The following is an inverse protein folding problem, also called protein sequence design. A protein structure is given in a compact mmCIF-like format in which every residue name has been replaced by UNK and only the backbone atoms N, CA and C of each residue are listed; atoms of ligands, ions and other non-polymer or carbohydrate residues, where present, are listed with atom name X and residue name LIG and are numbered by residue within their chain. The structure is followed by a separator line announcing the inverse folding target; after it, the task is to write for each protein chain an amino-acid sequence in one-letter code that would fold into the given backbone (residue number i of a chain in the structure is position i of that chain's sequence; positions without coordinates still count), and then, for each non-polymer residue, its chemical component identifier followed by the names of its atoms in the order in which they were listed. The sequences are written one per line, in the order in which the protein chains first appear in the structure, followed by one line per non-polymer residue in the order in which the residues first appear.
data_IF_370476492821
#
_entry.id   IF_370476492821
#
_cell.length_a   1.000
_cell.length_b   1.000
_cell.length_c   1.000
_cell.angle_alpha   90.00
_cell.angle_beta   90.00
_cell.angle_gamma   90.00
#
_symmetry.space_group_name_H-M   'P 1'
#
loop_
_entity.id
_entity.type
_entity.pdbx_description
1 polymer ?
#
# COMPACT_ATOMS: atom_id res chain seq x y z
N UNK A 1 -21.78 -12.30 27.47
CA UNK A 1 -21.60 -11.57 25.89
C UNK A 1 -19.86 -11.48 25.82
N UNK A 2 -19.67 -12.23 24.75
CA UNK A 2 -18.14 -12.43 23.98
C UNK A 2 -18.24 -10.80 23.05
N UNK A 3 -17.62 -9.94 24.08
CA UNK A 3 -17.60 -8.71 23.26
C UNK A 3 -16.06 -8.43 22.90
N UNK A 4 -15.73 -9.87 21.82
CA UNK A 4 -14.64 -10.28 21.63
C UNK A 4 -14.26 -8.93 20.63
N UNK A 5 -13.15 -8.51 20.23
CA UNK A 5 -12.20 -7.40 18.64
C UNK A 5 -13.63 -7.90 17.77
N UNK A 6 -13.44 -6.82 17.53
CA UNK A 6 -14.82 -7.58 16.15
C UNK A 6 -13.96 -8.20 14.93
N UNK A 7 -14.93 -9.29 14.88
CA UNK A 7 -14.29 -9.62 13.36
C UNK A 7 -13.66 -8.82 12.24
N UNK A 8 -12.42 -9.34 11.89
CA UNK A 8 -11.96 -8.45 11.09
C UNK A 8 -13.09 -8.35 9.82
N UNK A 9 -13.55 -7.30 9.44
CA UNK A 9 -15.10 -7.90 8.26
C UNK A 9 -14.32 -8.65 7.25
N UNK A 10 -15.34 -10.10 6.31
CA UNK A 10 -15.13 -11.05 5.77
C UNK A 10 -14.68 -9.94 4.50
N UNK A 11 -13.85 -10.38 3.70
CA UNK A 11 -13.72 -9.73 2.60
C UNK A 11 -14.45 -10.09 1.74
N UNK A 12 -15.07 -9.39 1.13
CA UNK A 12 -16.59 -9.51 0.17
C UNK A 12 -16.17 -10.55 -0.73
N UNK A 13 -15.00 -10.71 -1.22
CA UNK A 13 -14.88 -11.88 -1.93
C UNK A 13 -13.82 -12.78 -2.40
N UNK A 14 -13.31 -13.55 -2.22
CA UNK A 14 -12.21 -14.45 -2.03
C UNK A 14 -11.14 -14.13 -2.87
N UNK A 15 -9.85 -13.74 -2.28
CA UNK A 15 -8.64 -13.43 -3.20
C UNK A 15 -8.92 -14.25 -4.50
N UNK A 16 -8.85 -14.10 -5.83
CA UNK A 16 -8.12 -14.11 -7.02
C UNK A 16 -6.99 -15.10 -6.79
N UNK A 17 -7.13 -16.55 -7.48
CA UNK A 17 -5.85 -17.53 -7.07
C UNK A 17 -5.15 -16.91 -8.67
N UNK A 18 -3.70 -16.28 -8.26
CA UNK A 18 -2.99 -15.97 -8.46
C UNK A 18 -1.38 -17.08 -8.13
N UNK A 19 -0.61 -17.21 -9.54
CA UNK A 19 0.81 -17.47 -9.32
C UNK A 19 1.31 -16.46 -8.31
N UNK A 20 2.22 -17.52 -7.32
CA UNK A 20 3.16 -16.78 -6.45
C UNK A 20 4.79 -16.49 -7.48
N UNK A 21 5.12 -15.35 -7.07
CA UNK A 21 6.38 -15.04 -7.34
C UNK A 21 7.13 -13.75 -6.31
N UNK A 22 8.57 -13.61 -6.54
CA UNK A 22 9.11 -12.83 -4.99
C UNK A 22 9.67 -11.75 -5.81
N UNK A 23 9.41 -10.43 -4.78
CA UNK A 23 10.55 -9.31 -5.17
C UNK A 23 11.35 -9.16 -4.09
N UNK A 24 12.38 -9.81 -3.91
CA UNK A 24 13.84 -10.18 -3.19
C UNK A 24 13.11 -10.93 -1.98
N UNK A 25 12.76 -10.32 -0.89
CA UNK A 25 12.18 -11.90 0.09
C UNK A 25 10.54 -11.40 0.34
N UNK A 26 10.40 -10.63 -0.30
CA UNK A 26 8.78 -10.28 -0.13
C UNK A 26 7.91 -10.89 -0.96
N UNK A 27 6.76 -12.08 -0.90
CA UNK A 27 6.17 -13.06 -1.43
C UNK A 27 4.61 -12.43 -2.36
N UNK A 28 4.71 -11.91 -3.60
CA UNK A 28 3.70 -11.51 -3.96
C UNK A 28 2.94 -12.22 -4.94
N UNK A 29 1.31 -12.31 -4.82
CA UNK A 29 0.30 -13.38 -5.38
C UNK A 29 -0.32 -13.91 -4.00
N UNK A 30 -1.70 -14.56 -4.44
CA UNK A 30 -2.56 -14.56 -3.77
C UNK A 30 -2.31 -15.51 -2.14
N UNK A 31 -1.51 -16.34 -2.25
CA UNK A 31 -1.01 -17.10 -1.02
C UNK A 31 -0.12 -15.91 -0.12
N UNK A 32 0.15 -14.82 -0.42
CA UNK A 32 1.04 -13.87 0.11
C UNK A 32 0.09 -12.26 0.42
N UNK A 33 0.76 -12.19 1.95
CA UNK A 33 -0.51 -10.49 1.96
C UNK A 33 0.24 -9.82 0.89
N UNK A 34 -1.50 -8.88 0.50
CA UNK A 34 -1.21 -7.89 -0.50
C UNK A 34 -0.03 -6.28 -0.15
N UNK A 35 0.88 -6.43 -0.56
CA UNK A 35 1.71 -5.16 -0.32
C UNK A 35 1.57 -4.10 -0.30
N UNK A 36 2.45 -3.34 -0.08
CA UNK A 36 2.19 -1.50 -0.69
C UNK A 36 3.86 -1.65 -0.71
N UNK A 37 3.79 -0.59 -2.00
CA UNK A 37 5.17 -0.44 -2.81
C UNK A 37 4.71 1.03 -3.10
N UNK A 38 6.07 1.80 -2.62
CA UNK A 38 6.08 3.08 -3.08
C UNK A 38 7.45 3.45 -3.98
N UNK A 39 7.64 4.83 -4.15
CA UNK A 39 8.99 5.17 -5.27
C UNK A 39 9.42 6.38 -4.21
N UNK A 40 10.86 5.99 -4.16
CA UNK A 40 11.98 7.35 -4.28
C UNK A 40 11.78 8.61 -5.13
N UNK A 41 11.69 9.58 -4.89
CA UNK A 41 11.92 11.14 -5.19
C UNK A 41 13.25 11.99 -5.31
N UNK A 42 14.50 11.00 -4.73
CA UNK A 42 15.51 11.56 -5.05
C UNK A 42 16.28 11.49 -6.20
N UNK A 43 17.15 11.90 -6.54
CA UNK A 43 18.17 11.45 -7.64
C UNK A 43 18.55 10.09 -7.09
N UNK A 44 18.88 9.12 -7.82
CA UNK A 44 19.20 7.93 -7.95
C UNK A 44 20.64 7.76 -7.26
N UNK A 45 21.66 8.82 -8.23
CA UNK A 45 22.76 8.82 -7.92
C UNK A 45 23.21 9.60 -6.91
N UNK A 46 22.08 9.72 -6.22
CA UNK A 46 22.94 10.70 -4.88
C UNK A 46 21.99 9.28 -3.62
N UNK A 47 23.16 8.32 -3.47
CA UNK A 47 22.55 7.37 -2.73
C UNK A 47 22.62 7.40 -1.51
N UNK A 48 23.12 8.45 -0.38
CA UNK A 48 22.92 8.42 0.81
C UNK A 48 21.40 9.32 1.01
N UNK A 49 20.71 10.45 0.21
CA UNK A 49 19.34 10.42 0.54
C UNK A 49 18.69 9.55 -0.22
N UNK A 50 18.88 9.24 -0.87
CA UNK A 50 17.95 8.10 -1.57
C UNK A 50 18.02 6.69 -0.24
N UNK A 51 18.65 6.25 -0.02
CA UNK A 51 18.55 5.31 1.25
C UNK A 51 18.01 6.14 2.77
N UNK A 52 18.12 7.13 3.12
CA UNK A 52 17.49 8.07 4.28
C UNK A 52 16.16 7.76 3.78
N UNK A 53 15.86 7.63 2.58
CA UNK A 53 14.24 8.02 1.89
C UNK A 53 13.96 6.46 2.06
N UNK A 54 14.74 5.73 1.88
CA UNK A 54 14.25 4.15 1.94
C UNK A 54 13.80 3.87 3.37
N UNK A 55 14.80 4.32 4.21
CA UNK A 55 14.78 4.11 5.71
C UNK A 55 13.31 5.09 6.57
N UNK A 56 13.26 6.17 5.80
CA UNK A 56 11.62 6.70 6.15
C UNK A 56 10.42 5.87 5.55
N UNK A 57 10.92 5.44 4.59
CA UNK A 57 9.68 4.44 3.73
C UNK A 57 9.36 3.09 4.59
N UNK A 58 10.45 2.44 5.19
CA UNK A 58 10.59 1.40 5.83
C UNK A 58 9.99 1.60 7.39
N UNK A 59 10.06 2.50 7.93
CA UNK A 59 10.05 3.35 9.29
C UNK A 59 8.00 3.47 9.58
N UNK A 60 7.81 3.89 8.27
CA UNK A 60 6.30 3.72 7.76
C UNK A 60 5.98 2.93 7.35
N UNK A 61 6.35 1.91 7.17
CA UNK A 61 5.70 0.11 6.80
C UNK A 61 5.36 -0.13 5.26
N UNK A 62 6.44 0.89 4.76
CA UNK A 62 6.55 0.33 2.73
C UNK A 62 6.83 -1.30 3.04
N UNK A 63 6.92 -2.03 2.32
CA UNK A 63 7.10 -3.20 1.74
C UNK A 63 8.40 -3.27 0.79
N UNK A 64 8.09 -2.25 -0.04
CA UNK A 64 8.70 -2.80 -1.73
C UNK A 64 8.81 -1.38 -1.81
N UNK A 65 10.01 -0.88 -2.30
CA UNK A 65 10.48 0.30 -2.66
C UNK A 65 10.92 0.29 -4.04
N UNK A 66 10.33 1.35 -4.95
CA UNK A 66 11.14 1.30 -5.93
C UNK A 66 12.09 2.27 -6.24
N UNK A 67 13.06 2.46 -7.49
CA UNK A 67 13.92 3.40 -7.53
C UNK A 67 13.62 3.73 -9.39
N UNK A 68 14.20 4.89 -9.44
CA UNK A 68 14.55 5.29 -11.13
C UNK A 68 15.41 5.13 -11.55
N UNK A 69 15.94 4.75 -12.77
CA UNK A 69 17.07 4.23 -13.64
C UNK A 69 17.15 4.69 -14.62
N UNK A 70 16.98 6.30 -14.95
CA UNK A 70 17.39 6.82 -16.05
C UNK A 70 18.22 6.63 -16.88
N UNK A 71 19.20 7.12 -16.19
CA UNK A 71 20.97 7.42 -17.03
C UNK A 71 21.57 6.11 -15.98
N UNK A 72 23.00 5.85 -16.64
CA UNK A 72 24.20 5.25 -16.49
C UNK A 72 24.33 5.08 -15.02
N UNK A 73 25.09 6.47 -14.65
CA UNK A 73 25.37 6.93 -13.41
C UNK A 73 24.32 5.97 -12.08
N UNK A 74 23.47 6.01 -12.54
CA UNK A 74 21.98 5.63 -11.68
C UNK A 74 22.10 4.21 -11.79
N UNK A 75 22.11 3.25 -12.82
CA UNK A 75 22.59 2.14 -12.43
C UNK A 75 23.80 1.72 -11.92
N UNK A 76 24.71 2.23 -11.66
CA UNK A 76 25.93 2.20 -11.06
C UNK A 76 25.61 2.16 -9.51
N UNK A 77 24.77 3.44 -8.74
CA UNK A 77 24.12 3.62 -7.59
C UNK A 77 23.77 2.27 -7.31
N UNK A 78 22.70 1.34 -8.50
CA UNK A 78 22.34 0.62 -7.94
C UNK A 78 22.78 -0.57 -6.75
N UNK A 79 24.34 -1.21 -6.92
CA UNK A 79 24.45 -2.16 -6.50
C UNK A 79 24.80 -1.82 -5.13
N UNK A 80 24.62 -0.63 -4.52
CA UNK A 80 24.87 0.31 -3.11
C UNK A 80 23.63 0.22 -2.72
N UNK A 81 23.08 0.90 -3.42
CA UNK A 81 21.40 1.08 -2.55
C UNK A 81 20.87 -0.49 -2.69
N UNK A 82 20.90 -1.26 -3.46
CA UNK A 82 20.23 -2.76 -3.12
C UNK A 82 20.93 -3.10 -2.54
N UNK A 83 22.51 -3.59 -1.73
CA UNK A 83 23.31 -4.06 -0.90
C UNK A 83 22.23 -3.31 0.58
N UNK A 84 22.12 -1.74 0.50
CA UNK A 84 22.42 -1.55 1.85
C UNK A 84 20.91 -0.92 2.41
N UNK A 85 19.75 -1.35 1.57
CA UNK A 85 18.66 -1.07 1.67
C UNK A 85 18.19 -2.23 2.17
N UNK A 86 17.25 -1.51 3.46
CA UNK A 86 16.44 -2.67 4.58
C UNK A 86 15.27 -3.29 3.62
N UNK A 87 14.58 -2.67 2.34
CA UNK A 87 13.32 -3.24 1.95
C UNK A 87 14.15 -3.52 0.37
N UNK A 88 12.91 -4.61 -0.30
CA UNK A 88 13.69 -4.93 -1.67
C UNK A 88 13.54 -3.66 -2.66
N UNK A 89 14.36 -3.33 -3.43
CA UNK A 89 14.32 -2.61 -4.61
C UNK A 89 13.95 -3.23 -5.99
N UNK A 90 12.99 -1.99 -6.67
CA UNK A 90 12.56 -2.20 -7.73
C UNK A 90 13.18 -1.42 -8.69
N UNK A 91 14.19 -1.93 -9.63
CA UNK A 91 14.99 -1.03 -10.47
C UNK A 91 13.72 -0.39 -11.57
N UNK A 92 13.56 0.92 -11.84
CA UNK A 92 12.45 0.98 -12.85
C UNK A 92 13.04 1.64 -14.26
N UNK A 93 12.79 1.05 -14.91
CA UNK A 93 13.70 0.93 -16.25
C UNK A 93 12.94 1.65 -17.73
N UNK A 94 13.31 2.38 -17.92
CA UNK A 94 12.30 3.43 -19.24
C UNK A 94 12.39 3.10 -20.84
N UNK A 95 13.78 3.35 -20.66
CA UNK A 95 14.04 3.06 -22.66
C UNK A 95 15.31 2.30 -22.92
N UNK A 96 16.07 1.92 -21.57
CA UNK A 96 17.36 1.76 -22.00
C UNK A 96 17.51 -0.03 -21.85
N UNK A 97 16.92 -0.98 -22.53
CA UNK A 97 17.37 -2.37 -22.09
C UNK A 97 18.64 -3.09 -21.71
N UNK A 98 19.70 -2.47 -21.85
CA UNK A 98 21.38 -2.71 -21.07
C UNK A 98 21.04 -2.59 -19.68
N UNK A 99 20.28 -1.59 -18.84
CA UNK A 99 19.85 -1.53 -17.65
C UNK A 99 18.91 -2.19 -16.80
N UNK A 100 17.96 -2.62 -17.65
CA UNK A 100 17.90 -4.43 -17.05
C UNK A 100 18.98 -5.20 -16.60
N UNK A 101 19.75 -5.66 -17.43
CA UNK A 101 21.10 -6.50 -17.04
C UNK A 101 21.94 -6.01 -16.06
N UNK A 102 22.24 -4.66 -15.52
CA UNK A 102 22.95 -3.33 -14.76
C UNK A 102 21.85 -3.65 -13.72
N UNK A 103 20.87 -3.59 -13.61
CA UNK A 103 19.99 -3.58 -12.18
C UNK A 103 19.96 -5.24 -11.47
N UNK A 104 20.00 -6.32 -12.92
CA UNK A 104 19.83 -8.03 -12.40
C UNK A 104 21.26 -7.92 -11.84
N UNK A 105 22.84 -7.51 -12.40
CA UNK A 105 23.80 -7.44 -11.36
C UNK A 105 23.97 -6.98 -10.07
N UNK A 106 23.16 -5.90 -9.88
CA UNK A 106 23.16 -5.20 -8.93
C UNK A 106 22.42 -5.78 -7.55
N UNK A 107 21.92 -6.47 -8.19
CA UNK A 107 21.09 -7.74 -7.18
C UNK A 107 19.92 -7.21 -6.81
N UNK A 108 18.81 -5.89 -7.38
CA UNK A 108 17.72 -5.56 -7.14
C UNK A 108 16.51 -7.28 -6.45
N UNK A 109 15.48 -6.95 -6.26
CA UNK A 109 14.76 -7.82 -6.08
C UNK A 109 13.58 -7.99 -7.68
N UNK A 110 13.21 -6.68 -8.07
CA UNK A 110 12.83 -6.91 -9.36
C UNK A 110 12.79 -5.90 -10.18
N UNK A 111 12.62 -5.74 -11.57
CA UNK A 111 12.50 -4.90 -12.57
C UNK A 111 11.45 -4.65 -12.94
N UNK A 112 11.02 -3.11 -13.36
CA UNK A 112 10.15 -2.46 -13.52
C UNK A 112 10.10 -2.55 -15.52
N UNK A 113 9.33 -2.65 -16.12
CA UNK A 113 9.42 -2.31 -17.88
C UNK A 113 8.53 -1.78 -18.11
N UNK A 114 7.95 -1.13 -19.21
CA UNK A 114 7.05 -0.18 -19.92
C UNK A 114 7.40 -0.65 -21.57
N UNK A 115 6.40 -1.76 -21.63
CA UNK A 115 6.18 -1.92 -23.24
C UNK A 115 6.33 -0.81 -24.16
N UNK A 116 5.10 0.58 -23.98
CA UNK A 116 5.31 1.20 -24.71
C UNK A 116 6.28 2.71 -24.74
N UNK A 117 7.59 2.15 -24.05
CA UNK A 117 8.51 3.55 -23.91
C UNK A 117 9.76 2.90 -24.67
N UNK A 118 9.74 1.23 -24.19
CA UNK A 118 11.11 0.16 -25.27
C UNK A 118 10.73 -0.60 -26.52
N UNK A 119 10.87 0.48 -26.87
CA UNK A 119 10.69 -0.20 -28.63
C UNK A 119 11.27 -1.39 -29.67
N UNK A 120 12.48 -1.41 -29.00
CA UNK A 120 13.63 -2.54 -28.94
C UNK A 120 13.43 -3.57 -27.90
N UNK A 121 12.70 -3.62 -27.15
CA UNK A 121 12.70 -4.48 -26.10
C UNK A 121 12.37 -5.48 -26.14
N UNK A 122 10.85 -6.15 -27.21
CA UNK A 122 11.41 -7.46 -27.90
C UNK A 122 12.01 -7.99 -28.66
N UNK A 123 12.97 -7.73 -29.20
CA UNK A 123 14.36 -8.37 -29.59
C UNK A 123 15.31 -8.83 -28.49
N UNK A 124 15.19 -7.98 -27.16
CA UNK A 124 15.91 -8.76 -26.19
C UNK A 124 15.39 -9.25 -24.61
N UNK A 125 13.80 -9.87 -24.87
CA UNK A 125 13.19 -10.04 -23.84
C UNK A 125 13.54 -11.45 -23.65
N UNK A 126 13.97 -12.32 -24.54
CA UNK A 126 14.41 -13.65 -24.02
C UNK A 126 16.07 -13.38 -23.67
N UNK A 127 16.85 -12.81 -23.81
CA UNK A 127 17.85 -12.41 -22.95
C UNK A 127 17.49 -12.09 -21.70
N UNK A 128 16.58 -11.31 -21.32
CA UNK A 128 16.26 -10.74 -20.20
C UNK A 128 15.51 -11.52 -19.32
N UNK A 129 14.81 -12.31 -19.85
CA UNK A 129 14.37 -14.10 -19.34
C UNK A 129 15.02 -14.50 -18.86
N UNK A 130 16.00 -14.92 -19.56
CA UNK A 130 17.27 -15.66 -19.31
C UNK A 130 18.01 -15.45 -17.66
N UNK A 131 18.31 -14.03 -18.12
CA UNK A 131 19.10 -12.65 -16.80
C UNK A 131 18.24 -13.30 -15.83
N UNK A 132 16.70 -12.97 -16.06
CA UNK A 132 15.60 -12.74 -14.63
C UNK A 132 15.99 -14.02 -14.01
N UNK A 133 15.35 -15.50 -15.06
CA UNK A 133 15.48 -16.31 -14.40
C UNK A 133 16.58 -17.32 -13.79
N UNK A 134 17.57 -16.58 -14.38
CA UNK A 134 19.19 -17.49 -13.26
C UNK A 134 19.72 -16.82 -12.15
N UNK A 135 19.13 -15.15 -12.26
CA UNK A 135 19.25 -14.10 -10.90
C UNK A 135 18.31 -14.27 -9.68
N UNK A 136 16.92 -15.22 -10.35
CA UNK A 136 16.03 -15.66 -9.75
C UNK A 136 15.29 -13.86 -8.85
N UNK A 137 15.31 -12.93 -10.39
CA UNK A 137 14.72 -11.38 -10.08
C UNK A 137 13.23 -11.36 -10.95
N UNK A 138 12.43 -10.82 -10.32
CA UNK A 138 11.68 -10.90 -11.47
C UNK A 138 10.87 -10.16 -11.85
N UNK A 139 10.11 -9.40 -13.05
CA UNK A 139 9.68 -8.43 -13.65
C UNK A 139 8.35 -8.02 -13.29
N UNK A 140 8.20 -6.45 -13.30
CA UNK A 140 7.09 -6.24 -13.60
C UNK A 140 6.78 -5.39 -15.29
N UNK A 141 5.61 -5.94 -15.51
CA UNK A 141 5.11 -5.31 -16.78
C UNK A 141 4.44 -4.40 -16.54
N UNK A 142 4.73 -3.17 -16.94
CA UNK A 142 3.50 -2.10 -16.57
C UNK A 142 3.46 -0.91 -17.54
N UNK A 143 2.22 -1.45 -17.69
CA UNK A 143 1.46 -0.24 -19.20
C UNK A 143 0.77 0.46 -18.73
N UNK A 144 1.30 2.19 -18.88
CA UNK A 144 0.29 3.56 -18.61
C UNK A 144 0.11 3.35 -19.37
N UNK A 145 -1.81 4.74 -19.39
CA UNK A 145 -2.56 5.20 -20.34
C UNK A 145 -1.57 6.23 -21.33
N UNK A 146 -0.83 6.89 -20.55
CA UNK A 146 0.01 7.92 -21.30
C UNK A 146 1.05 7.14 -22.35
N UNK A 147 1.60 6.20 -21.97
CA UNK A 147 3.00 5.15 -23.40
C UNK A 147 2.14 4.31 -23.46
N UNK A 148 1.25 4.05 -23.89
CA UNK A 148 0.39 3.28 -24.58
C UNK A 148 1.08 3.02 -26.03
N UNK A 149 1.72 1.90 -26.52
CA UNK A 149 1.85 2.00 -28.41
C UNK A 149 1.05 2.74 -29.39
N UNK A 150 1.92 3.63 -30.26
CA UNK A 150 0.97 3.92 -30.76
C UNK A 150 -0.15 2.96 -32.02
N UNK A 151 0.50 2.36 -32.09
CA UNK A 151 -0.50 1.18 -32.46
C UNK A 151 -1.65 0.79 -32.49
N UNK A 152 -2.09 0.37 -30.71
CA UNK A 152 -2.95 0.77 -29.79
C UNK A 152 -3.79 1.76 -29.87
N UNK A 153 -3.27 2.97 -29.48
CA UNK A 153 -4.18 4.47 -29.55
C UNK A 153 -4.40 4.67 -31.46
N UNK A 154 -3.98 4.04 -32.19
CA UNK A 154 -4.71 4.24 -33.74
C UNK A 154 -5.68 3.28 -33.72
N UNK A 155 -5.71 1.64 -33.49
CA UNK A 155 -6.84 1.06 -33.07
C UNK A 155 -8.27 1.34 -32.17
N UNK A 156 -7.71 1.60 -30.81
CA UNK A 156 -8.70 2.12 -30.38
C UNK A 156 -9.15 3.69 -29.86
N UNK A 157 -8.80 4.44 -30.85
CA UNK A 157 -8.83 5.95 -30.90
C UNK A 157 -8.27 6.30 -28.97
N UNK A 158 -8.29 5.63 -28.16
CA UNK A 158 -7.36 6.23 -27.32
C UNK A 158 -7.23 4.77 -25.75
N UNK A 159 -6.63 5.36 -24.93
CA UNK A 159 -6.23 4.52 -24.02
C UNK A 159 -7.45 3.81 -23.35
N UNK A 160 -8.11 3.09 -23.75
CA UNK A 160 -9.05 2.36 -23.37
C UNK A 160 -8.78 1.04 -22.73
N UNK A 161 -10.05 0.83 -21.45
CA UNK A 161 -9.62 -0.83 -20.81
C UNK A 161 -9.11 -1.93 -21.51
N UNK A 162 -9.82 -1.55 -22.82
CA UNK A 162 -8.91 -3.21 -23.90
C UNK A 162 -7.97 -2.85 -24.66
N UNK A 163 -7.34 -1.97 -24.29
CA UNK A 163 -5.88 -0.87 -25.18
C UNK A 163 -4.88 -1.51 -24.06
N UNK A 164 -4.77 -1.17 -22.79
CA UNK A 164 -4.17 -1.76 -21.89
C UNK A 164 -4.43 -2.70 -22.12
N UNK A 165 -5.13 -3.58 -21.66
CA UNK A 165 -4.99 -5.56 -21.50
C UNK A 165 -4.26 -5.91 -23.12
N UNK A 166 -5.00 -5.73 -23.62
CA UNK A 166 -4.07 -5.55 -25.06
C UNK A 166 -2.30 -5.67 -25.07
N UNK A 167 -2.03 -4.48 -24.74
CA UNK A 167 -0.48 -4.59 -24.62
C UNK A 167 0.11 -5.26 -23.12
N UNK A 168 -0.86 -5.19 -22.10
CA UNK A 168 -0.15 -6.19 -21.49
C UNK A 168 -0.46 -7.74 -21.52
N UNK A 169 -0.91 -8.46 -22.44
CA UNK A 169 -1.01 -9.84 -22.55
C UNK A 169 -0.23 -9.69 -23.32
N UNK A 170 0.22 -9.06 -24.55
CA UNK A 170 1.35 -9.11 -25.70
C UNK A 170 2.50 -9.13 -25.26
N UNK A 171 2.48 -8.20 -24.22
CA UNK A 171 4.01 -8.47 -23.25
C UNK A 171 4.39 -9.69 -22.73
N UNK A 172 3.14 -9.88 -21.89
CA UNK A 172 3.22 -11.21 -20.78
C UNK A 172 3.12 -12.79 -21.70
N UNK A 173 3.08 -12.54 -22.74
CA UNK A 173 3.03 -13.55 -23.99
C UNK A 173 4.48 -13.55 -24.65
N UNK A 174 5.06 -12.28 -24.81
CA UNK A 174 6.45 -12.57 -25.10
C UNK A 174 7.72 -13.28 -23.87
N UNK A 175 7.09 -13.37 -23.09
CA UNK A 175 8.24 -13.67 -21.27
C UNK A 175 7.54 -14.84 -21.37
N UNK A 176 6.15 -15.46 -21.58
CA UNK A 176 6.16 -16.84 -21.55
C UNK A 176 6.28 -17.65 -22.56
N UNK A 177 6.54 -17.32 -24.10
CA UNK A 177 7.41 -18.39 -25.11
C UNK A 177 8.81 -18.70 -24.27
N UNK A 178 9.48 -17.61 -23.73
CA UNK A 178 10.99 -17.62 -23.31
C UNK A 178 10.81 -18.54 -21.92
N UNK A 179 9.49 -19.42 -21.64
CA UNK A 179 9.16 -19.99 -20.16
C UNK A 179 9.83 -19.41 -19.04
N UNK A 180 9.15 -18.21 -18.70
CA UNK A 180 9.48 -17.20 -17.16
C UNK A 180 8.16 -16.42 -17.35
N UNK A 181 7.96 -17.17 -16.16
CA UNK A 181 6.92 -16.82 -15.43
C UNK A 181 7.31 -15.88 -14.32
N UNK A 182 7.57 -15.74 -13.97
CA UNK A 182 8.18 -15.18 -12.30
C UNK A 182 8.14 -13.36 -12.80
N UNK A 183 6.91 -13.18 -13.31
CA UNK A 183 6.24 -11.49 -13.23
C UNK A 183 4.95 -11.20 -12.84
N UNK A 184 4.70 -9.67 -12.49
CA UNK A 184 3.77 -9.22 -12.26
C UNK A 184 3.28 -8.60 -12.92
N UNK A 185 1.71 -7.96 -13.27
CA UNK A 185 1.68 -6.83 -14.25
C UNK A 185 0.76 -5.61 -13.69
N UNK A 186 0.71 -4.40 -14.14
CA UNK A 186 -0.32 -3.66 -14.03
C UNK A 186 -0.73 -2.75 -15.63
N UNK A 187 -1.98 -2.17 -15.24
CA UNK A 187 -2.71 -1.64 -16.62
C UNK A 187 -3.24 -0.61 -15.59
N UNK A 188 -2.43 0.93 -15.95
CA UNK A 188 -2.45 1.88 -14.92
C UNK A 188 -3.28 3.22 -15.44
N UNK A 189 -4.21 3.64 -15.08
CA UNK A 189 -4.97 4.71 -16.18
C UNK A 189 -5.17 6.08 -14.17
N UNK A 190 -5.35 7.35 -15.12
CA UNK A 190 -5.44 8.32 -14.23
C UNK A 190 -7.35 8.03 -14.03
N UNK A 191 -8.17 8.02 -14.35
CA UNK A 191 -9.48 7.67 -14.22
C UNK A 191 -9.48 6.45 -13.40
N UNK A 192 -10.03 6.32 -12.06
CA UNK A 192 -10.88 4.91 -11.39
C UNK A 192 -11.38 4.08 -11.95
N UNK A 193 -12.23 4.69 -12.55
CA UNK A 193 -13.58 3.55 -13.71
C UNK A 193 -12.58 2.97 -15.03
N UNK A 194 -11.96 3.76 -15.73
CA UNK A 194 -11.07 3.11 -16.51
C UNK A 194 -10.23 2.02 -16.23
N UNK A 195 -9.56 2.87 -15.25
CA UNK A 195 -8.92 1.53 -13.79
C UNK A 195 -9.44 -0.02 -13.57
N UNK A 196 -10.55 0.64 -13.21
CA UNK A 196 -11.66 -0.68 -12.12
C UNK A 196 -11.36 -1.49 -13.76
N UNK A 197 -12.00 -1.50 -14.25
CA UNK A 197 -12.59 -2.06 -15.86
C UNK A 197 -11.37 -2.95 -16.42
N UNK A 198 -10.18 -2.10 -16.57
CA UNK A 198 -9.03 -2.68 -17.30
C UNK A 198 -8.25 -3.91 -16.37
N UNK A 199 -8.42 -3.84 -14.98
CA UNK A 199 -8.03 -4.60 -13.97
C UNK A 199 -9.41 -5.85 -13.81
N UNK A 200 -10.16 -5.59 -13.98
CA UNK A 200 -11.14 -6.75 -13.97
C UNK A 200 -11.07 -7.37 -15.65
N UNK A 201 -11.11 -6.87 -16.51
CA UNK A 201 -11.34 -7.83 -17.91
C UNK A 201 -9.52 -8.56 -17.40
N UNK A 202 -8.28 -7.63 -16.93
CA UNK A 202 -6.80 -8.31 -17.37
C UNK A 202 -6.74 -9.67 -16.39
N UNK A 203 -7.72 -9.31 -14.94
CA UNK A 203 -7.97 -10.44 -14.44
C UNK A 203 -8.94 -11.94 -14.73
N UNK A 204 -9.40 -11.72 -15.73
CA UNK A 204 -9.62 -12.20 -16.57
C UNK A 204 -9.22 -13.30 -17.76
N UNK A 205 -7.99 -13.17 -18.16
CA UNK A 205 -7.10 -13.39 -19.31
C UNK A 205 -5.98 -14.35 -18.51
N UNK A 206 -5.37 -14.86 -17.37
CA UNK A 206 -4.69 -15.05 -16.64
C UNK A 206 -4.24 -15.34 -15.44
N UNK A 207 -3.32 -15.96 -14.85
CA UNK A 207 -3.32 -16.13 -13.21
C UNK A 207 -2.15 -14.90 -12.85
N UNK A 208 -1.79 -14.17 -13.40
CA UNK A 208 -0.53 -12.98 -13.07
C UNK A 208 -0.91 -12.29 -11.99
N UNK A 209 0.43 -12.39 -11.16
CA UNK A 209 -0.37 -11.16 -9.61
C UNK A 209 -0.39 -9.76 -10.31
N UNK A 210 -1.28 -9.40 -9.51
CA UNK A 210 -1.33 -7.78 -10.48
C UNK A 210 -1.39 -6.53 -9.55
N UNK A 211 -0.34 -5.63 -9.78
CA UNK A 211 0.28 -4.14 -9.19
C UNK A 211 -1.17 -3.42 -9.37
N UNK A 212 -1.60 -3.07 -8.57
CA UNK A 212 -2.85 -1.88 -8.39
C UNK A 212 -1.96 -0.45 -8.46
N UNK A 213 -2.82 0.78 -8.82
CA UNK A 213 -2.54 1.73 -9.06
C UNK A 213 -2.82 2.99 -9.63
N UNK A 214 -3.67 3.86 -9.26
CA UNK A 214 -4.07 4.89 -10.29
C UNK A 214 -2.89 6.10 -10.58
N UNK A 215 -2.47 6.11 -11.92
CA UNK A 215 -1.18 6.91 -12.16
C UNK A 215 -1.72 8.05 -11.96
N UNK A 216 -1.22 9.07 -11.86
CA UNK A 216 -1.20 11.04 -11.82
C UNK A 216 -2.59 10.97 -11.20
N UNK A 217 -2.91 10.70 -9.84
CA UNK A 217 -4.09 10.65 -9.23
C UNK A 217 -4.29 12.33 -8.69
N UNK A 218 -2.90 13.12 -8.62
CA UNK A 218 -3.38 14.36 -8.06
C UNK A 218 -2.76 14.81 -6.93
N UNK A 219 -3.50 15.83 -6.35
CA UNK A 219 -2.79 16.34 -4.59
C UNK A 219 -3.50 15.20 -3.83
N UNK A 220 -2.40 15.10 -2.53
CA UNK A 220 -3.13 14.21 -1.64
C UNK A 220 -4.82 13.78 -1.68
N UNK A 221 -5.58 15.00 -1.34
CA UNK A 221 -6.73 14.72 -0.94
C UNK A 221 -7.67 13.37 -2.00
N UNK A 222 -7.44 14.97 -3.46
CA UNK A 222 -8.19 13.91 -4.71
C UNK A 222 -7.57 12.74 -4.69
N UNK A 223 -6.13 12.30 -4.73
CA UNK A 223 -5.64 11.17 -5.18
C UNK A 223 -5.72 9.60 -3.94
N UNK A 224 -5.56 10.36 -2.80
CA UNK A 224 -6.76 9.43 -1.66
C UNK A 224 -7.74 8.97 -2.03
N UNK A 225 -8.30 9.54 -2.37
CA UNK A 225 -10.18 9.23 -2.96
C UNK A 225 -10.10 8.79 -3.54
N UNK A 226 -9.16 9.08 -5.08
CA UNK A 226 -9.35 8.31 -6.71
C UNK A 226 -8.35 6.80 -6.20
N UNK A 227 -7.89 6.76 -5.12
CA UNK A 227 -7.06 5.43 -4.75
C UNK A 227 -7.61 4.57 -4.04
N UNK A 228 -7.97 5.58 -3.04
CA UNK A 228 -9.17 4.17 -1.96
C UNK A 228 -10.25 4.01 -2.86
N UNK A 229 -11.32 4.45 -3.76
CA UNK A 229 -12.08 4.49 -4.81
C UNK A 229 -12.10 2.96 -5.28
N UNK A 230 -10.86 3.01 -6.12
CA UNK A 230 -10.21 1.69 -7.31
C UNK A 230 -9.40 0.79 -6.62
N UNK A 231 -9.47 0.69 -5.45
CA UNK A 231 -8.40 -0.19 -4.79
C UNK A 231 -9.82 -0.73 -4.05
N UNK A 232 -10.47 -0.03 -3.35
CA UNK A 232 -11.49 -0.08 -2.66
C UNK A 232 -12.60 -1.46 -3.31
N UNK A 233 -12.82 -1.23 -4.79
CA UNK A 233 -13.78 -2.30 -5.42
C UNK A 233 -12.63 -3.06 -5.57
N UNK A 234 -11.66 -3.01 -6.37
CA UNK A 234 -10.82 -4.01 -7.15
C UNK A 234 -10.77 -5.11 -5.90
N UNK A 235 -10.05 -4.82 -4.75
CA UNK A 235 -9.67 -5.58 -3.63
C UNK A 235 -10.59 -6.18 -2.96
N UNK A 236 -12.03 -6.06 -2.68
CA UNK A 236 -12.99 -6.25 -2.09
C UNK A 236 -13.74 -7.09 -3.10
N UNK A 237 -13.52 -7.21 -4.51
CA UNK A 237 -13.73 -8.50 -5.43
C UNK A 237 -12.48 -9.42 -5.73
N UNK A 238 -11.51 -9.25 -4.84
CA UNK A 238 -10.39 -10.55 -4.96
C UNK A 238 -9.35 -10.16 -5.77
N UNK A 239 -9.45 -8.84 -6.33
CA UNK A 239 -7.81 -8.43 -7.83
C UNK A 239 -7.10 -7.62 -6.62
N UNK A 240 -5.81 -7.75 -6.86
CA UNK A 240 -4.81 -7.08 -6.49
C UNK A 240 -4.23 -7.70 -5.43
N UNK A 241 -2.29 -8.17 -5.97
CA UNK A 241 -1.68 -8.59 -4.93
C UNK A 241 -0.26 -7.33 -4.65
N UNK A 242 -0.34 -6.54 -5.24
CA UNK A 242 0.38 -5.08 -4.89
C UNK A 242 -0.20 -3.90 -4.94
N UNK A 243 -0.45 -3.00 -3.94
CA UNK A 243 -0.53 -1.91 -4.51
C UNK A 243 0.05 -0.49 -4.25
N UNK A 244 0.13 0.37 -4.86
CA UNK A 244 0.96 1.60 -5.22
C UNK A 244 -0.18 3.02 -4.93
N UNK A 245 -0.16 3.60 -3.79
CA UNK A 245 -0.81 5.25 -4.20
C UNK A 245 0.14 6.11 -4.45
N UNK A 246 -0.93 6.98 -5.27
CA UNK A 246 0.50 7.73 -6.43
C UNK A 246 -0.15 9.10 -6.06
N UNK A 247 0.54 10.21 -5.06
CA UNK A 247 0.24 11.56 -5.06
C UNK A 247 1.55 12.49 -5.16
N UNK A 248 0.78 13.59 -5.04
CA UNK A 248 1.28 14.99 -5.23
C UNK A 248 1.75 15.07 -3.81
N UNK A 249 2.73 14.42 -2.76
CA UNK A 249 3.12 14.53 -1.90
C UNK A 249 4.30 13.64 -1.23
N UNK A 250 4.80 13.63 -0.08
CA UNK A 250 6.03 12.92 0.44
C UNK A 250 5.60 11.79 0.44
N UNK A 251 6.36 10.71 -0.14
CA UNK A 251 5.88 9.66 -0.60
C UNK A 251 5.76 8.11 0.72
N UNK A 252 6.28 9.05 1.83
CA UNK A 252 5.57 8.73 3.11
C UNK A 252 4.00 8.37 3.35
N UNK A 253 3.37 9.81 2.92
CA UNK A 253 2.18 9.61 2.97
C UNK A 253 1.25 8.22 2.15
N UNK A 254 1.92 7.97 1.07
CA UNK A 254 1.11 7.07 -0.27
C UNK A 254 1.67 6.32 0.85
N UNK A 255 2.33 5.66 1.57
CA UNK A 255 2.03 4.50 2.44
C UNK A 255 1.56 4.50 3.54
N UNK A 256 1.59 5.29 4.23
CA UNK A 256 0.44 5.71 5.11
C UNK A 256 -1.43 5.43 4.58
N UNK A 257 -1.39 6.20 3.34
CA UNK A 257 -2.77 6.07 2.47
C UNK A 257 -3.08 4.81 2.07
N UNK A 258 -1.70 3.82 1.67
CA UNK A 258 -2.15 2.48 1.33
C UNK A 258 -2.44 1.45 2.15
N UNK A 259 -1.39 1.48 3.42
CA UNK A 259 -1.98 0.88 4.94
C UNK A 259 -3.22 0.81 5.02
N UNK A 260 -3.72 2.50 4.95
CA UNK A 260 -5.18 2.44 5.87
C UNK A 260 -6.28 2.09 4.74
N UNK A 261 -5.81 1.81 3.89
CA UNK A 261 -6.89 1.08 2.46
C UNK A 261 -6.66 -0.16 3.32
N UNK A 262 -5.57 -0.73 2.93
CA UNK A 262 -5.70 -2.12 3.54
C UNK A 262 -5.86 -2.77 4.53
N UNK A 263 -6.25 -1.64 5.92
CA UNK A 263 -6.59 -1.87 6.63
C UNK A 263 -7.87 -1.95 6.70
N UNK A 264 -8.19 -0.76 6.20
CA UNK A 264 -9.85 -0.69 5.96
C UNK A 264 -10.54 -2.04 5.36
N UNK A 265 -10.42 -2.87 4.56
CA UNK A 265 -10.72 -4.08 4.05
C UNK A 265 -10.02 -5.14 4.83
N UNK A 266 -9.71 -5.12 6.03
CA UNK A 266 -9.32 -6.31 6.72
C UNK A 266 -8.17 -7.22 6.25
N UNK A 267 -7.46 -6.46 5.05
CA UNK A 267 -6.08 -6.95 4.16
C UNK A 267 -4.88 -7.15 4.78
N UNK A 268 -4.97 -5.79 5.76
CA UNK A 268 -3.67 -5.53 7.05
C UNK A 268 -4.25 -6.02 8.12
N UNK A 269 -3.45 -6.40 9.35
CA UNK A 269 -3.68 -6.12 10.42
C UNK A 269 -4.10 -4.46 10.97
N UNK A 270 -4.99 -4.43 11.68
CA UNK A 270 -5.24 -3.15 11.82
C UNK A 270 -4.28 -2.86 13.09
N UNK A 271 -3.78 -1.57 12.80
CA UNK A 271 -3.25 -0.83 14.02
C UNK A 271 -4.22 -0.21 14.70
N UNK A 272 -3.27 1.17 15.55
CA UNK A 272 -4.32 2.28 16.16
C UNK A 272 -5.47 2.64 15.28
N UNK A 273 -6.53 2.48 15.57
CA UNK A 273 -7.99 3.04 14.95
C UNK A 273 -8.80 4.48 15.99
N UNK A 274 -8.17 5.24 15.23
CA UNK A 274 -9.19 6.36 16.28
C UNK A 274 -10.91 6.42 15.04
N UNK A 275 -11.76 6.09 15.99
CA UNK A 275 -13.39 6.71 15.57
C UNK A 275 -13.77 7.69 16.29
N UNK A 276 -14.28 8.96 15.58
CA UNK A 276 -14.91 10.01 16.33
C UNK A 276 -15.98 10.15 15.87
N UNK A 277 -16.79 10.65 16.53
CA UNK A 277 -18.39 11.16 16.14
C UNK A 277 -18.40 12.98 15.25
N UNK A 278 -19.12 12.82 14.06
CA UNK A 278 -19.00 14.08 13.73
C UNK A 278 -18.95 15.61 14.08
N UNK A 279 -19.17 15.65 15.37
CA UNK A 279 -19.58 16.93 16.01
C UNK A 279 -20.87 17.33 15.72
N UNK A 280 -21.71 16.53 15.97
CA UNK A 280 -23.11 17.32 15.88
C UNK A 280 -23.62 18.26 16.58
N UNK A 281 -25.01 19.06 16.66
CA UNK A 281 -25.26 20.37 17.59
C UNK A 281 -25.48 19.52 19.09
N UNK A 282 -24.84 18.15 19.34
CA UNK A 282 -25.73 17.55 20.51
C UNK A 282 -23.91 17.55 21.57
N UNK A 283 -23.10 17.35 20.90
CA UNK A 283 -21.24 17.50 20.95
C UNK A 283 -21.47 18.84 22.24
N UNK A 284 -20.65 18.40 22.99
CA UNK A 284 -20.24 19.52 24.60
C UNK A 284 -19.30 19.56 24.64
N UNK A 285 -18.25 19.02 23.75
CA UNK A 285 -16.47 19.43 23.43
C UNK A 285 -16.38 19.72 22.36
N UNK A 286 -15.26 19.94 22.04
CA UNK A 286 -14.54 20.41 20.70
C UNK A 286 -13.73 18.84 20.41
N UNK A 287 -14.92 18.09 19.65
CA UNK A 287 -15.00 16.63 19.05
C UNK A 287 -13.41 17.16 18.31
N UNK A 288 -13.19 17.59 17.14
CA UNK A 288 -12.25 17.68 16.31
C UNK A 288 -10.78 17.83 16.77
N UNK A 289 -10.81 18.72 17.78
CA UNK A 289 -9.42 19.29 18.59
C UNK A 289 -9.02 18.34 19.28
N UNK A 290 -10.09 17.50 19.94
CA UNK A 290 -10.37 16.20 21.04
C UNK A 290 -9.15 14.86 20.18
N UNK A 291 -10.18 14.55 18.94
CA UNK A 291 -9.60 13.33 18.58
C UNK A 291 -8.41 13.25 17.64
N UNK A 292 -8.15 15.18 17.30
CA UNK A 292 -6.72 15.30 16.63
C UNK A 292 -5.43 15.11 17.96
N UNK A 293 -6.09 15.44 18.84
CA UNK A 293 -4.39 15.32 19.69
C UNK A 293 -4.86 14.42 21.01
N UNK A 294 -5.70 13.49 20.77
CA UNK A 294 -5.61 11.73 20.48
C UNK A 294 -5.12 11.01 19.85
N UNK A 295 -5.00 11.37 18.72
CA UNK A 295 -4.07 10.69 17.46
C UNK A 295 -2.40 11.48 17.27
N UNK A 296 -2.32 12.52 18.06
CA UNK A 296 -0.77 12.95 17.77
C UNK A 296 -0.50 12.16 19.30
N UNK A 297 -0.66 12.58 19.93
CA UNK A 297 -0.75 11.76 21.21
C UNK A 297 -0.22 10.06 21.25
N UNK A 298 -1.04 9.39 20.43
CA UNK A 298 -1.14 7.96 20.22
C UNK A 298 -0.11 7.76 18.96
N UNK A 299 0.16 8.32 18.43
CA UNK A 299 1.23 8.16 16.62
C UNK A 299 2.18 7.42 16.98
N UNK A 300 2.54 7.24 18.36
CA UNK A 300 4.14 5.85 17.78
C UNK A 300 3.15 4.68 18.35
N UNK A 301 2.12 4.48 18.95
CA UNK A 301 1.26 3.70 19.26
C UNK A 301 1.33 2.30 18.25
N UNK A 302 2.07 1.29 18.11
CA UNK A 302 2.07 -0.40 16.64
C UNK A 302 0.74 -0.75 17.36
N UNK A 303 0.39 -1.03 18.71
CA UNK A 303 -0.50 -2.26 18.75
C UNK A 303 -2.37 -1.77 18.27
N UNK A 304 -2.74 -2.71 18.06
CA UNK A 304 -4.00 -2.52 17.44
C UNK A 304 -5.20 -2.74 18.30
N UNK A 305 -5.14 -1.00 18.54
CA UNK A 305 -6.31 -0.82 19.55
C UNK A 305 -7.01 -0.12 18.74
N UNK A 306 -8.53 0.23 18.72
CA UNK A 306 -9.83 0.78 18.57
C UNK A 306 -10.16 2.09 19.90
N UNK A 307 -9.66 3.21 19.51
CA UNK A 307 -9.55 4.18 20.28
C UNK A 307 -11.03 4.91 20.14
N UNK A 308 -12.43 5.02 20.88
CA UNK A 308 -13.84 6.10 20.24
C UNK A 308 -13.45 7.13 21.05
N UNK A 309 -13.57 8.04 20.53
CA UNK A 309 -13.85 9.71 20.84
C UNK A 309 -15.08 10.42 20.32
N UNK A 310 -16.00 10.47 21.56
CA UNK A 310 -17.22 10.74 21.25
C UNK A 310 -17.74 11.98 22.15
N UNK A 311 -18.29 13.14 21.39
CA UNK A 311 -18.69 14.03 21.86
C UNK A 311 -19.64 14.80 22.83
N UNK A 312 -21.03 13.49 23.20
CA UNK A 312 -21.62 13.78 24.16
C UNK A 312 -22.20 12.50 24.52
N UNK A 313 -23.16 12.38 25.59
CA UNK A 313 -23.82 11.03 26.24
C UNK A 313 -24.81 10.78 25.93
N UNK A 314 -25.16 10.89 24.30
CA UNK A 314 -26.44 9.76 24.18
C UNK A 314 -26.13 8.77 23.33
N UNK A 315 -25.41 9.16 22.03
CA UNK A 315 -25.06 7.83 21.34
C UNK A 315 -23.48 7.28 21.55
N UNK A 316 -22.52 8.46 22.32
CA UNK A 316 -21.37 8.28 22.63
C UNK A 316 -21.17 7.06 23.59
N UNK A 317 -21.76 6.78 24.60
CA UNK A 317 -21.97 5.33 25.46
C UNK A 317 -21.76 4.36 24.35
N UNK A 318 -23.04 4.03 23.77
CA UNK A 318 -22.98 3.04 22.54
C UNK A 318 -22.08 2.71 21.94
N UNK A 319 -21.57 3.58 20.93
CA UNK A 319 -20.19 3.58 19.99
C UNK A 319 -18.84 3.25 20.92
N UNK A 320 -18.73 4.07 22.18
CA UNK A 320 -17.52 3.70 22.78
C UNK A 320 -17.51 2.15 23.44
N UNK A 321 -18.68 1.81 23.50
CA UNK A 321 -18.34 0.15 24.02
C UNK A 321 -17.80 -0.54 22.99
N UNK A 322 -18.44 -0.33 21.93
CA UNK A 322 -17.83 -1.63 20.82
C UNK A 322 -16.03 -1.23 20.86
N UNK A 323 -15.89 -0.37 21.33
CA UNK A 323 -13.80 0.58 20.84
C UNK A 323 -13.14 -0.49 22.93
N UNK A 324 -12.11 -0.76 22.36
CA UNK A 324 -11.20 -1.06 23.22
C UNK A 324 -10.89 -0.13 24.94
N UNK A 325 -11.13 0.81 24.32
CA UNK A 325 -11.07 2.47 24.69
C UNK A 325 -11.99 3.03 24.35
N UNK A 326 -11.74 3.99 25.21
CA UNK A 326 -13.22 5.21 24.89
C UNK A 326 -13.29 6.43 25.58
N UNK A 327 -13.71 7.65 24.89
CA UNK A 327 -14.83 8.46 25.69
C UNK A 327 -15.95 9.11 25.30
N UNK A 328 -16.85 9.16 26.31
CA UNK A 328 -18.05 9.51 26.02
C UNK A 328 -18.06 11.02 26.71
N UNK A 329 -18.02 12.16 25.98
CA UNK A 329 -18.49 13.39 26.63
C UNK A 329 -19.23 14.19 26.80
N UNK A 330 -19.42 15.11 28.35
CA UNK A 330 -20.72 15.35 28.74
C UNK A 330 -20.31 16.13 29.82
N UNK A 331 -21.33 17.67 29.99
CA UNK A 331 -20.91 18.37 31.01
C UNK A 331 -19.97 18.76 31.73
N UNK A 332 -18.78 19.08 30.96
CA UNK A 332 -17.27 19.22 31.09
C UNK A 332 -16.70 18.18 31.42
N UNK A 333 -16.93 16.85 31.68
CA UNK A 333 -16.79 15.63 31.83
C UNK A 333 -16.46 15.44 30.88
N UNK A 334 -15.70 13.98 30.70
CA UNK A 334 -15.28 12.81 29.82
C UNK A 334 -15.63 11.24 30.97
N UNK A 335 -16.38 10.16 30.21
CA UNK A 335 -16.55 9.18 30.76
C UNK A 335 -15.94 8.25 30.27
N UNK A 336 -15.11 7.29 30.66
CA UNK A 336 -13.47 6.50 30.18
C UNK A 336 -14.03 5.35 29.93
N UNK A 337 -14.03 4.91 28.87
CA UNK A 337 -14.73 3.26 28.74
C UNK A 337 -13.24 2.64 28.24
N UNK A 338 -13.28 1.35 29.10
CA UNK A 338 -12.48 0.19 28.60
C UNK A 338 -13.29 -0.97 28.40
N UNK A 339 -12.99 -1.83 27.18
CA UNK A 339 -13.74 -2.48 27.04
C UNK A 339 -15.24 -2.56 27.53
N UNK A 340 -15.98 -1.49 27.12
CA UNK A 340 -17.43 -1.05 27.16
C UNK A 340 -17.67 -1.05 28.90
N UNK A 341 -17.03 -0.85 29.67
CA UNK A 341 -17.14 -0.43 31.09
C UNK A 341 -16.79 0.79 31.22
N UNK A 342 -17.74 1.43 32.17
CA UNK A 342 -16.93 2.75 32.82
C UNK A 342 -15.90 2.72 33.73
N UNK A 343 -14.75 3.01 33.57
CA UNK A 343 -14.17 3.02 34.55
C UNK A 343 -13.36 4.05 35.38
N UNK A 344 -13.15 5.21 34.64
CA UNK A 344 -13.01 6.45 35.02
C UNK A 344 -13.92 7.82 34.41
N UNK A 345 -14.33 8.84 35.59
CA UNK A 345 -14.80 10.00 35.00
C UNK A 345 -13.99 11.35 35.32
N UNK A 346 -13.53 11.76 34.48
CA UNK A 346 -12.41 12.76 34.33
C UNK A 346 -12.94 13.79 34.20
N UNK A 347 -12.74 15.58 34.45
CA UNK A 347 -12.78 16.73 33.45
C UNK A 347 -12.27 16.49 32.47
N UNK A 348 -12.74 17.59 31.47
CA UNK A 348 -12.80 17.31 30.28
C UNK A 348 -10.66 18.15 30.29
N UNK A 349 -10.40 18.80 30.79
CA UNK A 349 -8.55 18.96 30.47
C UNK A 349 -7.93 17.77 30.35
N UNK A 350 -8.68 16.62 31.45
CA UNK A 350 -7.69 15.39 31.66
C UNK A 350 -8.41 14.43 30.50
N UNK A 351 -8.94 14.39 29.65
CA UNK A 351 -9.65 13.41 28.99
C UNK A 351 -8.26 12.86 28.19
N UNK A 352 -7.08 13.91 27.53
CA UNK A 352 -6.02 12.99 26.36
C UNK A 352 -4.92 12.37 27.05
N UNK A 353 -5.11 12.78 28.35
CA UNK A 353 -3.99 12.54 29.26
C UNK A 353 -4.59 10.99 29.93
N UNK A 354 -5.70 10.90 30.35
CA UNK A 354 -5.86 9.71 30.77
C UNK A 354 -6.42 8.68 29.68
N UNK A 355 -6.81 9.07 28.32
CA UNK A 355 -6.67 8.05 27.59
C UNK A 355 -5.52 7.56 27.06
N UNK A 356 -4.36 8.85 26.57
CA UNK A 356 -2.84 7.92 26.57
C UNK A 356 -2.96 6.89 27.58
N UNK A 357 -2.62 7.36 28.86
CA UNK A 357 -2.27 6.48 29.88
C UNK A 357 -3.10 4.98 29.97
N UNK A 358 -4.20 5.21 29.55
CA UNK A 358 -5.17 3.89 29.56
C UNK A 358 -4.45 2.79 28.46
N UNK A 359 -4.77 3.80 27.05
CA UNK A 359 -3.89 2.91 26.08
C UNK A 359 -2.45 2.31 26.24
N UNK A 360 -1.49 2.97 26.50
CA UNK A 360 -0.10 2.42 27.31
C UNK A 360 -0.57 1.53 28.15
N UNK A 361 -1.34 1.40 29.11
CA UNK A 361 -1.97 0.24 29.70
C UNK A 361 -2.03 -0.83 29.17
N UNK A 362 -3.40 -0.58 28.25
CA UNK A 362 -3.96 -1.72 27.62
C UNK A 362 -2.88 -2.27 26.65
N UNK A 363 -2.34 -1.18 25.99
CA UNK A 363 -1.14 -2.02 25.23
C UNK A 363 -0.09 -3.02 25.66
N UNK A 364 0.23 -2.40 26.92
CA UNK A 364 1.57 -3.05 28.32
C UNK A 364 0.62 -4.57 28.20
N UNK A 365 -0.81 -5.11 28.65
CA UNK A 365 -1.83 -5.95 28.64
C UNK A 365 -1.71 -7.15 27.55
N UNK A 366 -1.42 -6.45 26.75
CA UNK A 366 -1.88 -7.20 25.00
C UNK A 366 -0.49 -8.41 24.82
N UNK A 367 -0.52 -9.40 24.62
CA UNK A 367 0.38 -10.66 24.88
C UNK A 367 1.27 -10.44 23.06
N UNK A 368 2.51 -10.55 23.08
CA UNK A 368 3.72 -10.20 22.21
C UNK A 368 2.98 -10.50 20.91
N UNK A 369 2.18 -11.78 20.22
CA UNK A 369 1.99 -11.80 19.42
C UNK A 369 0.93 -10.84 18.63
N UNK A 370 0.39 -10.26 19.46
CA UNK A 370 -0.74 -9.32 19.14
C UNK A 370 -0.18 -7.72 18.95
N UNK A 371 1.40 -7.51 19.20
CA UNK A 371 2.00 -6.45 18.41
C UNK A 371 2.68 -6.99 17.40
N UNK A 372 2.15 -6.67 16.25
CA UNK A 372 2.90 -6.88 14.91
C UNK A 372 4.16 -7.03 14.97
N UNK A 373 5.27 -8.11 15.62
CA UNK A 373 6.27 -8.11 14.98
C UNK A 373 6.89 -7.50 13.87
N UNK A 374 8.45 -6.74 13.98
CA UNK A 374 8.76 -6.37 12.79
C UNK A 374 9.12 -7.94 12.33
N UNK A 375 8.88 -8.19 11.07
CA UNK A 375 9.63 -9.79 10.50
C UNK A 375 10.78 -9.59 10.39
N UNK A 376 11.29 -10.08 11.72
CA UNK A 376 12.71 -10.58 11.70
C UNK A 376 12.82 -12.02 10.87
N UNK A 377 13.74 -11.83 9.82
CA UNK A 377 13.25 -12.76 9.03
C UNK A 377 14.95 -13.62 9.72
N UNK A 378 14.62 -14.50 10.47
CA UNK A 378 15.86 -15.56 11.11
C UNK A 378 16.37 -16.10 9.81
N UNK A 379 18.04 -16.02 9.60
CA UNK A 379 18.93 -16.09 8.45
C UNK A 379 17.94 -17.73 7.93
#
# INVERSE_FOLDING_TARGET
MNLGLPKAPETLSPRRKTRQIKVGKVGVGSDSQVSVQSMTTTQTTNINATLQQIAELTATGCDIVRVAVPHQDDADALKIIAMKSQLPIIADIHFQPKYVFAAIDAGVGAVRVNPGNIRKFDDQVKDIAKAAKDAGVSIRIGVNAGSLEPSLLQKYGKATPEALVESAVWEASLFEEHDFHDFKISVKHNDPVTMIKAYRLLAERGDWPLHLGVTEAGPEFQGTIKSATAFGVLLSEGIGDTIRVSLSAPPAQEVKVGLQILQSLGLRERKLEIVSCPSCGRAQVDVYKLANDVTEGLEKMTVPLRVAVMGCVVNGPGEAREADLGVASGNGRGQIFVKGEVIKVVPEADIVATLIEEANRLAAEMPASAVGSPTVVTA
#
